data_IF_860157133794
#
_entry.id   IF_860157133794
#
_cell.length_a   1.000
_cell.length_b   1.000
_cell.length_c   1.000
_cell.angle_alpha   90.00
_cell.angle_beta   90.00
_cell.angle_gamma   90.00
#
_symmetry.space_group_name_H-M   'P 1'
#
loop_
_entity.id
_entity.type
_entity.pdbx_description
1 polymer ?
#
# COMPACT_ATOMS: atom_id res chain seq x y z
N UNK A 1 -22.22 12.56 7.35
CA UNK A 1 -23.22 11.81 7.80
C UNK A 1 -22.00 10.67 8.66
N UNK A 2 -21.45 9.67 7.55
CA UNK A 2 -20.46 8.68 8.16
C UNK A 2 -19.15 9.04 8.60
N UNK A 3 -19.10 10.31 8.32
CA UNK A 3 -17.53 10.94 9.62
C UNK A 3 -18.12 11.16 10.83
N UNK A 4 -19.64 11.93 10.92
CA UNK A 4 -19.93 11.80 12.29
C UNK A 4 -20.36 11.34 12.93
N UNK A 5 -21.18 9.92 12.59
CA UNK A 5 -21.08 8.07 12.90
C UNK A 5 -19.66 8.11 13.77
N UNK A 6 -18.94 7.86 12.55
CA UNK A 6 -17.24 7.59 13.22
C UNK A 6 -16.42 8.14 14.44
N UNK A 7 -17.51 9.95 14.79
CA UNK A 7 -16.89 10.42 15.60
C UNK A 7 -17.62 9.90 17.03
N UNK A 8 -18.76 9.83 16.82
CA UNK A 8 -19.43 9.64 18.05
C UNK A 8 -19.35 8.33 18.51
N UNK A 9 -18.37 7.54 17.55
CA UNK A 9 -17.99 6.07 18.43
C UNK A 9 -16.53 6.02 18.63
N UNK A 10 -16.03 6.93 17.94
CA UNK A 10 -14.17 6.71 18.51
C UNK A 10 -13.82 8.10 18.97
N UNK A 11 -13.24 7.95 20.20
CA UNK A 11 -12.34 9.03 21.03
C UNK A 11 -11.26 10.13 19.89
N UNK A 12 -11.23 11.08 19.92
CA UNK A 12 -10.99 11.78 19.13
C UNK A 12 -9.08 11.36 18.88
N UNK A 13 -8.53 10.77 20.01
CA UNK A 13 -7.06 10.64 20.09
C UNK A 13 -7.04 9.60 19.73
N UNK A 14 -7.75 8.31 19.36
CA UNK A 14 -7.86 6.83 18.63
C UNK A 14 -8.38 6.53 17.24
N UNK A 15 -8.80 8.17 16.96
CA UNK A 15 -9.53 8.29 15.15
C UNK A 15 -8.57 8.18 13.98
N UNK A 16 -7.43 8.58 13.99
CA UNK A 16 -6.25 8.31 13.01
C UNK A 16 -5.71 6.57 13.46
N UNK A 17 -5.40 6.02 14.47
CA UNK A 17 -5.48 4.92 14.57
C UNK A 17 -6.29 3.93 14.56
N UNK A 18 -7.83 4.35 14.40
CA UNK A 18 -8.80 3.28 13.62
C UNK A 18 -8.97 3.92 12.21
N UNK A 19 -8.36 5.26 12.00
CA UNK A 19 -8.69 4.94 10.24
C UNK A 19 -7.63 3.96 9.40
N UNK A 20 -6.36 3.65 10.22
CA UNK A 20 -4.87 3.15 9.80
C UNK A 20 -5.81 1.39 9.76
N UNK A 21 -6.47 1.10 10.80
CA UNK A 21 -7.02 -0.48 11.07
C UNK A 21 -7.84 -0.58 10.47
N UNK A 22 -9.06 0.20 9.96
CA UNK A 22 -10.32 0.07 8.90
C UNK A 22 -9.58 -0.25 7.59
N UNK A 23 -8.34 0.78 6.99
CA UNK A 23 -7.82 0.67 5.65
C UNK A 23 -6.68 -0.30 5.51
N UNK A 24 -6.26 -0.74 6.48
CA UNK A 24 -5.16 -2.17 6.93
C UNK A 24 -5.90 -3.65 6.85
N UNK A 25 -7.05 -3.41 7.40
CA UNK A 25 -8.09 -4.63 7.45
C UNK A 25 -9.01 -4.43 6.24
N UNK A 26 -9.60 -3.43 5.50
CA UNK A 26 -9.82 -3.26 4.19
C UNK A 26 -8.94 -3.78 2.63
N UNK A 27 -7.61 -3.58 2.60
CA UNK A 27 -6.75 -3.46 1.69
C UNK A 27 -6.21 -4.94 2.39
N UNK A 28 -6.76 -5.61 3.13
CA UNK A 28 -6.27 -6.87 3.18
C UNK A 28 -6.88 -8.10 2.66
N UNK A 29 -8.18 -7.28 2.98
CA UNK A 29 -9.76 -8.22 2.03
C UNK A 29 -9.45 -7.93 0.75
N UNK A 30 -9.55 -6.93 0.42
CA UNK A 30 -9.27 -6.29 -0.93
C UNK A 30 -8.33 -6.84 -2.05
N UNK A 31 -7.39 -7.24 -0.87
CA UNK A 31 -6.35 -6.70 -2.03
C UNK A 31 -5.05 -5.55 -3.03
N UNK A 32 -5.97 -4.47 -2.39
CA UNK A 32 -5.27 -3.38 -3.43
C UNK A 32 -5.41 -2.50 -2.58
N UNK A 33 -3.70 -1.51 -2.22
CA UNK A 33 -3.82 -0.34 -1.72
C UNK A 33 -4.96 0.70 -2.69
N UNK A 34 -4.80 0.74 -3.67
CA UNK A 34 -5.11 1.81 -4.21
C UNK A 34 -7.16 1.56 -4.31
N UNK A 35 -7.54 0.79 -4.46
CA UNK A 35 -8.84 0.44 -3.93
C UNK A 35 -9.45 0.44 -2.55
N UNK A 36 -8.62 0.59 -1.52
CA UNK A 36 -8.70 0.80 -0.22
C UNK A 36 -9.01 2.96 0.04
N UNK A 37 -7.55 3.10 -0.82
CA UNK A 37 -7.81 4.45 -0.52
C UNK A 37 -9.43 5.25 -1.11
N UNK A 38 -9.42 4.82 -2.56
CA UNK A 38 -9.98 4.99 -3.38
C UNK A 38 -11.50 4.83 -2.09
N UNK A 39 -12.01 3.87 -1.28
CA UNK A 39 -13.22 3.85 -0.65
C UNK A 39 -13.05 4.37 1.08
N UNK A 40 -11.95 4.37 1.75
CA UNK A 40 -11.73 5.21 2.74
C UNK A 40 -10.92 6.73 2.85
N UNK A 41 -10.24 6.87 1.78
CA UNK A 41 -10.13 8.47 1.45
C UNK A 41 -11.24 9.17 1.88
N UNK A 42 -11.80 9.24 0.98
CA UNK A 42 -13.17 10.33 0.66
C UNK A 42 -14.05 10.15 2.67
N UNK A 43 -13.83 9.21 3.39
CA UNK A 43 -14.25 9.42 4.41
C UNK A 43 -13.36 10.07 5.45
N UNK A 44 -12.22 9.56 5.22
CA UNK A 44 -10.88 10.23 6.21
C UNK A 44 -11.05 11.65 5.76
N UNK A 45 -10.94 12.08 4.75
CA UNK A 45 -11.10 13.35 4.46
C UNK A 45 -12.19 14.55 5.06
N UNK A 46 -13.38 13.69 5.11
CA UNK A 46 -14.80 13.95 5.64
C UNK A 46 -14.77 14.27 7.55
N UNK A 47 -13.88 12.90 7.88
CA UNK A 47 -13.70 13.16 9.00
C UNK A 47 -12.79 14.45 9.60
N UNK A 48 -11.56 14.40 9.08
CA UNK A 48 -10.29 15.40 9.44
C UNK A 48 -11.39 16.91 9.32
N UNK A 49 -11.80 16.86 7.80
CA UNK A 49 -12.74 18.33 8.17
C UNK A 49 -13.99 18.37 8.91
N UNK A 50 -14.82 17.32 9.25
CA UNK A 50 -15.54 17.79 10.43
C UNK A 50 -15.27 18.01 11.59
N UNK A 51 -14.04 17.36 12.22
CA UNK A 51 -13.37 17.43 13.46
C UNK A 51 -12.08 18.43 13.68
N UNK A 52 -11.37 19.05 12.35
CA UNK A 52 -11.05 19.80 12.55
C UNK A 52 -9.51 19.41 12.42
N UNK A 53 -9.32 17.44 12.37
CA UNK A 53 -8.42 17.33 12.55
C UNK A 53 -7.40 17.58 11.22
N UNK A 54 -5.45 17.56 11.52
CA UNK A 54 -4.57 17.60 10.19
C UNK A 54 -5.37 16.54 9.36
N UNK A 55 -5.86 16.89 7.73
CA UNK A 55 -6.01 16.35 6.91
C UNK A 55 -4.45 15.30 6.47
N UNK A 56 -3.95 15.91 6.35
CA UNK A 56 -2.32 15.33 5.84
C UNK A 56 -2.28 14.12 6.82
N UNK A 57 -2.93 14.11 7.88
CA UNK A 57 -2.75 12.94 8.72
C UNK A 57 -3.68 11.91 8.28
N UNK A 58 -4.53 12.50 8.37
CA UNK A 58 -5.76 11.79 8.29
C UNK A 58 -5.91 10.60 7.04
N UNK A 59 -5.51 11.19 5.83
CA UNK A 59 -5.02 10.58 4.46
C UNK A 59 -3.79 9.28 4.58
N UNK A 60 -2.95 10.09 5.19
CA UNK A 60 -1.43 9.66 5.85
C UNK A 60 -1.54 8.23 6.16
N UNK A 61 -2.56 7.93 7.47
CA UNK A 61 -3.43 6.99 7.92
C UNK A 61 -4.01 6.24 7.31
N UNK A 62 -4.78 6.44 6.20
CA UNK A 62 -5.21 5.67 4.70
C UNK A 62 -4.14 4.84 4.44
N UNK A 63 -3.45 5.78 3.70
CA UNK A 63 -2.41 5.45 2.40
C UNK A 63 -1.27 4.45 3.45
N UNK A 64 -1.03 4.67 4.90
CA UNK A 64 -0.35 3.75 5.68
C UNK A 64 -1.14 2.34 5.68
N UNK A 65 -2.50 2.14 6.02
CA UNK A 65 -3.26 1.23 6.02
C UNK A 65 -3.12 0.27 5.05
N UNK A 66 -3.41 1.15 4.08
CA UNK A 66 -2.99 0.64 2.84
C UNK A 66 -2.53 -0.15 2.09
N UNK A 67 -1.11 0.55 2.60
CA UNK A 67 0.30 -0.44 2.31
C UNK A 67 0.20 -1.46 3.12
N UNK A 68 -0.19 -1.36 4.77
CA UNK A 68 -0.32 -2.35 5.59
C UNK A 68 -0.97 -3.48 4.93
N UNK A 69 -2.00 -3.16 4.40
CA UNK A 69 -2.87 -4.27 3.96
C UNK A 69 -2.69 -5.06 2.56
N UNK A 70 -1.93 -4.16 1.67
CA UNK A 70 -1.24 -4.47 -0.04
C UNK A 70 -0.02 -5.70 0.49
N UNK A 71 0.85 -5.09 1.26
CA UNK A 71 1.87 -5.86 1.69
C UNK A 71 1.44 -7.49 2.64
N UNK A 72 0.49 -7.44 3.28
CA UNK A 72 -0.23 -8.85 4.10
C UNK A 72 -1.10 -9.38 3.27
N UNK A 73 -2.39 -9.22 2.34
CA UNK A 73 -2.96 -9.68 1.41
C UNK A 73 -2.31 -11.28 0.50
N UNK A 74 -2.79 -11.83 0.68
CA UNK A 74 -2.73 -13.53 -0.05
C UNK A 74 -2.96 -13.11 -0.91
N UNK A 75 -4.11 -12.26 -1.47
CA UNK A 75 -4.55 -11.77 -3.27
C UNK A 75 -3.89 -10.70 -3.78
N UNK A 76 -3.23 -10.37 -2.94
CA UNK A 76 -2.25 -8.76 -3.64
C UNK A 76 -1.64 -9.07 -5.57
N UNK A 77 -1.66 -8.33 -6.02
CA UNK A 77 -0.74 -8.67 -7.00
C UNK A 77 0.77 -8.26 -7.26
N UNK A 78 0.87 -7.57 -5.43
CA UNK A 78 2.49 -7.63 -5.83
C UNK A 78 2.86 -8.69 -4.60
N UNK A 79 2.09 -9.52 -4.23
CA UNK A 79 2.38 -10.74 -3.36
C UNK A 79 2.43 -11.99 -4.41
N UNK A 80 1.42 -11.85 -5.68
CA UNK A 80 1.20 -13.13 -6.66
C UNK A 80 2.78 -12.83 -7.40
N UNK A 81 2.97 -11.78 -7.48
CA UNK A 81 4.23 -11.19 -8.43
C UNK A 81 5.92 -11.45 -7.91
N UNK A 82 5.78 -11.27 -6.58
CA UNK A 82 6.75 -11.70 -5.48
C UNK A 82 7.09 -13.42 -5.26
N UNK A 83 6.19 -13.63 -4.93
CA UNK A 83 6.24 -14.87 -4.58
C UNK A 83 6.50 -15.85 -5.72
N UNK A 84 5.80 -15.81 -6.90
CA UNK A 84 5.73 -16.35 -8.45
C UNK A 84 7.21 -16.08 -9.06
N UNK A 85 7.89 -14.78 -8.69
CA UNK A 85 9.08 -14.46 -9.36
C UNK A 85 9.76 -14.96 -8.51
N UNK A 86 9.92 -15.22 -6.98
CA UNK A 86 10.66 -15.51 -6.00
C UNK A 86 11.37 -17.73 -6.12
N UNK A 87 9.92 -18.00 -6.79
CA UNK A 87 9.69 -19.79 -6.39
C UNK A 87 9.40 -20.31 -4.70
N UNK A 88 8.10 -19.40 -4.20
CA UNK A 88 8.23 -19.70 -2.72
C UNK A 88 6.23 -19.58 -2.39
N UNK A 89 5.56 -20.10 -1.49
CA UNK A 89 4.73 -19.67 -1.37
C UNK A 89 3.65 -19.03 -0.69
N UNK A 90 3.04 -18.42 -1.44
CA UNK A 90 2.32 -17.38 -0.82
C UNK A 90 2.23 -16.77 1.08
N UNK A 91 1.61 -18.21 1.45
CA UNK A 91 1.75 -18.22 2.92
C UNK A 91 2.96 -18.14 3.36
N UNK A 92 3.71 -18.59 2.46
CA UNK A 92 5.60 -18.39 3.72
C UNK A 92 6.25 -16.94 3.53
N UNK A 93 5.91 -16.30 2.63
CA UNK A 93 6.11 -14.84 2.48
C UNK A 93 5.02 -14.24 3.38
N UNK A 94 3.53 -14.43 3.26
CA UNK A 94 2.83 -14.22 4.74
C UNK A 94 3.38 -14.13 5.81
N UNK A 95 3.65 -15.32 6.37
CA UNK A 95 3.84 -15.07 7.44
C UNK A 95 5.46 -14.28 7.93
N UNK A 96 5.99 -14.58 6.85
CA UNK A 96 7.58 -13.72 7.20
C UNK A 96 7.19 -12.62 7.23
N UNK A 97 5.98 -11.64 6.85
CA UNK A 97 5.97 -10.18 6.42
C UNK A 97 4.96 -9.67 7.69
N UNK A 98 4.10 -10.41 8.05
CA UNK A 98 3.04 -10.51 8.97
C UNK A 98 4.09 -9.98 10.28
N UNK A 99 5.03 -10.54 11.01
CA UNK A 99 5.73 -9.73 12.28
C UNK A 99 6.62 -8.60 11.61
N UNK A 100 7.21 -8.41 10.63
CA UNK A 100 7.78 -7.04 10.09
C UNK A 100 6.52 -5.65 9.92
N UNK A 101 5.96 -6.09 9.52
CA UNK A 101 4.24 -5.25 9.18
C UNK A 101 3.59 -5.16 10.38
N UNK A 102 3.43 -6.29 11.36
CA UNK A 102 2.81 -6.08 12.81
C UNK A 102 3.54 -4.95 13.67
N UNK A 103 5.04 -5.24 13.76
CA UNK A 103 6.14 -4.37 14.33
C UNK A 103 5.46 -3.02 13.64
N UNK A 104 5.99 -2.52 12.90
CA UNK A 104 5.55 -1.46 12.47
C UNK A 104 4.46 -0.81 12.39
N UNK A 105 3.08 -1.83 12.13
CA UNK A 105 2.09 -1.07 12.52
C UNK A 105 1.90 -0.77 13.67
N UNK A 106 2.45 -1.54 14.83
CA UNK A 106 2.14 -1.42 16.32
C UNK A 106 2.62 -0.07 16.25
N UNK A 107 4.14 -0.17 16.17
CA UNK A 107 4.43 1.37 16.40
C UNK A 107 4.17 2.53 15.60
N UNK A 108 3.41 2.60 14.39
CA UNK A 108 2.95 3.87 13.81
C UNK A 108 1.28 4.11 14.79
N UNK A 109 0.85 2.78 14.70
CA UNK A 109 -0.32 3.34 15.85
C UNK A 109 -0.07 4.26 16.92
N UNK A 110 0.75 3.37 17.56
CA UNK A 110 1.45 4.31 18.87
C UNK A 110 1.88 5.96 18.52
N UNK A 111 2.20 6.17 17.54
CA UNK A 111 2.42 7.52 17.09
C UNK A 111 1.49 7.90 16.71
N UNK A 112 -0.13 7.34 16.45
CA UNK A 112 -0.57 8.01 15.54
C UNK A 112 -1.38 8.14 16.46
N UNK A 113 -1.48 7.86 17.94
CA UNK A 113 -2.24 8.00 19.07
C UNK A 113 -1.80 9.18 19.86
N UNK A 114 -0.59 9.10 19.84
CA UNK A 114 -0.01 10.12 20.56
C UNK A 114 -0.38 11.33 19.99
N UNK A 115 0.18 12.04 18.47
CA UNK A 115 -0.15 12.80 17.19
C UNK A 115 -1.56 13.21 17.95
N UNK A 116 -2.48 12.22 17.47
CA UNK A 116 -4.24 12.44 17.58
C UNK A 116 -4.34 13.21 19.22
N UNK A 117 -4.07 12.42 20.06
CA UNK A 117 -4.54 13.45 21.34
C UNK A 117 -4.53 14.98 21.41
N UNK A 118 -3.52 15.41 20.55
CA UNK A 118 -3.51 17.09 20.62
C UNK A 118 -5.10 18.19 19.69
N UNK A 119 -6.75 16.70 19.23
CA UNK A 119 -7.32 17.41 18.69
C UNK A 119 -8.46 17.51 19.99
N UNK A 120 -9.06 18.85 19.82
CA UNK A 120 -10.17 18.82 20.54
C UNK A 120 -11.32 19.02 19.25
N UNK A 121 -12.71 18.13 19.72
CA UNK A 121 -13.39 18.33 19.15
C UNK A 121 -14.71 19.45 18.97
N UNK A 122 -14.39 19.87 17.96
CA UNK A 122 -15.13 21.25 17.94
C UNK A 122 -16.49 20.86 17.24
N UNK A 123 -17.63 20.95 17.25
CA UNK A 123 -18.80 20.53 15.89
C UNK A 123 -20.10 19.78 16.40
N UNK A 124 -21.23 20.04 15.92
CA UNK A 124 -22.30 19.07 16.01
C UNK A 124 -21.95 17.44 14.93
N UNK A 125 -22.27 16.50 15.99
CA UNK A 125 -22.03 15.22 14.92
C UNK A 125 -23.08 14.89 14.92
N UNK A 126 -24.66 15.30 14.18
CA UNK A 126 -25.73 15.19 14.09
C UNK A 126 -25.21 14.46 12.81
N UNK A 127 -25.63 13.10 12.23
CA UNK A 127 -25.90 12.18 10.92
C UNK A 127 -26.87 11.44 10.70
N UNK A 128 -27.49 11.52 9.36
CA UNK A 128 -28.73 10.79 8.94
C UNK A 128 -28.09 9.10 8.46
N UNK A 129 -28.43 8.67 9.12
CA UNK A 129 -28.03 6.90 9.22
C UNK A 129 -28.03 6.33 7.76
N UNK A 130 -29.45 6.97 7.25
CA UNK A 130 -29.50 6.30 5.81
C UNK A 130 -28.11 6.58 4.64
N UNK A 131 -27.78 7.89 4.99
CA UNK A 131 -26.68 8.38 4.21
C UNK A 131 -25.28 7.91 4.24
N UNK A 132 -25.15 6.96 5.63
CA UNK A 132 -23.63 5.75 5.61
C UNK A 132 -23.94 4.45 5.51
N UNK A 133 -25.15 4.20 4.82
CA UNK A 133 -25.18 2.55 4.03
C UNK A 133 -24.40 2.30 2.86
N UNK A 134 -24.00 3.14 1.79
CA UNK A 134 -23.72 2.94 1.01
C UNK A 134 -21.88 2.72 1.23
N UNK A 135 -21.43 3.64 2.32
CA UNK A 135 -19.97 3.17 2.78
C UNK A 135 -19.60 1.71 3.67
N UNK A 136 -21.02 1.40 4.55
CA UNK A 136 -21.27 0.32 5.12
C UNK A 136 -21.16 -1.00 3.91
N UNK A 137 -21.68 -0.59 3.49
CA UNK A 137 -22.30 -1.67 1.95
C UNK A 137 -20.82 -2.03 1.49
N UNK A 138 -19.86 -1.09 0.74
CA UNK A 138 -18.43 -1.29 0.78
C UNK A 138 -17.70 -1.66 1.30
N UNK A 139 -17.66 -0.96 2.56
CA UNK A 139 -16.79 -2.09 3.65
C UNK A 139 -17.37 -3.55 4.07
N UNK A 140 -18.47 -3.94 4.05
CA UNK A 140 -19.04 -5.01 4.38
C UNK A 140 -18.55 -6.47 3.44
N UNK A 141 -19.07 -5.70 1.94
CA UNK A 141 -18.58 -6.43 0.72
C UNK A 141 -17.20 -6.41 0.04
N UNK A 142 -16.15 -5.60 0.83
CA UNK A 142 -14.88 -5.63 0.19
C UNK A 142 -14.57 -6.77 1.38
N UNK A 143 -15.01 -7.02 1.93
CA UNK A 143 -14.23 -8.62 3.06
C UNK A 143 -15.07 -9.73 2.53
N UNK A 144 -15.73 -9.67 1.72
CA UNK A 144 -16.22 -10.77 0.72
C UNK A 144 -14.94 -11.16 -0.47
N UNK A 145 -14.06 -10.54 -0.81
CA UNK A 145 -13.02 -10.69 -1.81
C UNK A 145 -14.20 -10.47 -3.02
N UNK A 146 -15.06 -9.75 -3.30
CA UNK A 146 -15.22 -8.95 -4.25
C UNK A 146 -14.66 -8.80 -5.18
N UNK A 147 -14.68 -8.65 -6.28
CA UNK A 147 -13.41 -7.93 -7.26
C UNK A 147 -14.02 -6.35 -7.30
N UNK A 148 -12.63 -5.71 -7.25
CA UNK A 148 -13.14 -4.17 -6.96
C UNK A 148 -14.07 -3.36 -7.97
N UNK A 149 -13.84 -3.27 -9.18
CA UNK A 149 -14.22 -2.48 -10.06
C UNK A 149 -16.17 -2.77 -9.92
N UNK A 150 -16.37 -4.21 -9.39
CA UNK A 150 -17.78 -4.51 -9.37
C UNK A 150 -18.28 -3.92 -8.05
N UNK A 151 -17.26 -3.85 -6.58
CA UNK A 151 -18.02 -3.05 -5.46
C UNK A 151 -17.80 -1.77 -5.89
N UNK A 152 -17.00 -0.67 -6.27
CA UNK A 152 -17.19 0.46 -6.20
C UNK A 152 -18.29 0.99 -7.39
N UNK A 153 -19.19 -0.18 -8.60
CA UNK A 153 -19.71 0.17 -9.35
C UNK A 153 -20.90 0.09 -8.32
N UNK A 154 -21.12 -1.25 -7.93
CA UNK A 154 -21.88 -1.58 -7.06
C UNK A 154 -22.36 0.05 -5.86
N UNK A 155 -21.30 0.16 -5.49
CA UNK A 155 -21.10 1.43 -4.34
C UNK A 155 -21.81 2.75 -5.14
N UNK A 156 -21.08 3.17 -6.22
CA UNK A 156 -22.12 4.18 -6.70
C UNK A 156 -23.61 4.25 -7.30
N UNK A 157 -24.07 2.69 -7.45
CA UNK A 157 -25.68 2.52 -7.88
C UNK A 157 -26.22 2.79 -6.28
N UNK A 158 -25.51 2.09 -5.49
CA UNK A 158 -26.30 2.34 -3.64
C UNK A 158 -26.29 3.32 -3.40
N UNK A 159 -25.12 4.31 -3.62
CA UNK A 159 -25.35 6.29 -3.58
C UNK A 159 -26.63 6.62 -4.19
N UNK A 160 -26.27 6.30 -5.24
CA UNK A 160 -27.08 6.90 -6.46
C UNK A 160 -28.74 6.75 -5.77
N UNK A 161 -29.14 5.42 -5.73
CA UNK A 161 -30.70 5.08 -5.15
C UNK A 161 -31.02 5.33 -3.72
N UNK A 162 -29.62 6.07 -2.43
CA UNK A 162 -30.06 6.62 -1.72
C UNK A 162 -30.23 7.96 -1.54
N UNK A 163 -29.11 8.67 -2.75
CA UNK A 163 -29.48 10.23 -2.77
C UNK A 163 -30.44 10.56 -3.61
N UNK A 164 -31.01 9.94 -4.26
CA UNK A 164 -32.36 10.09 -5.34
C UNK A 164 -33.40 9.63 -3.83
N UNK A 165 -33.83 8.57 -3.00
CA UNK A 165 -34.54 8.49 -2.36
C UNK A 165 -34.54 9.67 -1.26
N UNK A 166 -33.57 10.20 -0.69
CA UNK A 166 -33.30 11.22 0.06
C UNK A 166 -33.55 12.79 -0.25
N UNK A 167 -33.89 12.35 -1.57
CA UNK A 167 -33.93 14.07 -2.34
C UNK A 167 -32.54 14.72 -2.31
N UNK A 168 -31.53 14.00 -2.06
CA UNK A 168 -30.30 15.07 -1.67
C UNK A 168 -29.40 15.51 -3.25
N UNK A 169 -29.94 14.83 -4.26
CA UNK A 169 -30.10 15.36 -5.72
C UNK A 169 -30.82 14.61 -6.79
N UNK A 170 -31.22 15.44 -8.05
CA UNK A 170 -31.69 15.02 -9.16
C UNK A 170 -30.94 13.99 -9.95
N UNK A 171 -31.76 13.80 -11.20
CA UNK A 171 -30.45 13.17 -12.23
C UNK A 171 -29.19 14.11 -12.65
N UNK A 172 -29.99 15.05 -13.01
CA UNK A 172 -28.31 16.03 -13.62
C UNK A 172 -27.71 16.32 -12.76
N UNK A 173 -27.64 16.46 -11.13
CA UNK A 173 -26.95 16.48 -10.53
C UNK A 173 -25.91 14.98 -10.00
N UNK A 174 -27.04 13.76 -10.18
CA UNK A 174 -26.17 12.57 -10.08
C UNK A 174 -24.90 12.71 -11.24
N UNK A 175 -25.10 13.11 -12.33
CA UNK A 175 -24.45 12.62 -13.30
C UNK A 175 -23.27 14.00 -13.74
N UNK A 176 -23.64 15.30 -12.83
CA UNK A 176 -22.89 16.56 -12.61
C UNK A 176 -21.74 15.76 -11.82
N UNK A 177 -22.06 14.85 -10.10
CA UNK A 177 -21.52 14.03 -9.15
C UNK A 177 -20.04 13.30 -10.15
N UNK A 178 -20.68 12.41 -10.61
CA UNK A 178 -19.99 11.43 -11.51
C UNK A 178 -19.02 12.01 -12.26
N UNK A 179 -19.27 12.82 -13.29
CA UNK A 179 -18.68 13.88 -13.87
C UNK A 179 -17.65 14.59 -13.03
N UNK A 180 -17.81 15.09 -12.17
CA UNK A 180 -16.76 15.56 -11.39
C UNK A 180 -15.63 14.45 -10.75
N UNK A 181 -15.95 13.28 -10.28
CA UNK A 181 -15.50 12.48 -10.00
C UNK A 181 -14.44 11.99 -10.64
N UNK A 182 -15.20 11.83 -12.00
CA UNK A 182 -14.19 11.19 -13.42
C UNK A 182 -12.54 12.69 -13.41
N UNK A 183 -13.21 13.55 -13.70
CA UNK A 183 -12.38 15.01 -13.76
C UNK A 183 -11.37 14.89 -12.94
N UNK A 184 -11.93 14.89 -11.53
CA UNK A 184 -11.31 14.87 -10.45
C UNK A 184 -9.98 13.59 -10.92
N UNK A 185 -9.78 12.22 -11.76
CA UNK A 185 -9.15 11.45 -11.96
C UNK A 185 -8.43 11.95 -13.16
N UNK A 186 -8.70 12.88 -13.97
CA UNK A 186 -7.84 13.19 -15.27
C UNK A 186 -6.16 13.37 -15.03
N UNK A 187 -5.95 13.95 -14.25
CA UNK A 187 -4.52 14.18 -13.87
C UNK A 187 -3.52 13.14 -13.09
N UNK A 188 -4.20 12.83 -13.00
CA UNK A 188 -3.63 10.92 -12.44
C UNK A 188 -3.32 10.25 -13.73
N UNK A 189 -4.37 10.06 -14.28
CA UNK A 189 -4.18 9.08 -15.51
C UNK A 189 -3.34 9.78 -16.37
N UNK A 190 -3.29 11.02 -16.86
CA UNK A 190 -2.15 11.55 -17.41
C UNK A 190 -0.86 11.49 -16.39
N UNK A 191 -0.49 11.43 -15.80
CA UNK A 191 0.44 11.92 -14.70
C UNK A 191 0.98 10.11 -15.29
N UNK A 192 0.41 9.17 -14.70
CA UNK A 192 0.65 7.95 -14.98
C UNK A 192 1.33 7.27 -16.19
N UNK A 193 0.58 7.70 -16.98
CA UNK A 193 0.45 7.60 -18.59
C UNK A 193 1.85 8.29 -18.73
N UNK A 194 2.49 9.60 -18.63
CA UNK A 194 3.80 10.39 -18.69
C UNK A 194 4.91 9.65 -18.30
N UNK A 195 4.45 9.17 -17.17
CA UNK A 195 5.44 8.37 -16.29
C UNK A 195 6.08 7.15 -16.98
N UNK A 196 4.92 6.27 -17.09
CA UNK A 196 5.76 4.89 -17.75
C UNK A 196 5.97 5.47 -19.19
N UNK A 197 5.90 6.05 -19.73
CA UNK A 197 6.77 6.57 -21.28
C UNK A 197 8.50 6.86 -20.73
N UNK A 198 8.36 8.00 -19.59
CA UNK A 198 9.51 8.16 -19.25
C UNK A 198 10.18 6.89 -18.65
N UNK A 199 9.96 6.10 -17.68
CA UNK A 199 9.98 4.68 -17.46
C UNK A 199 10.34 3.85 -18.56
N UNK A 200 9.53 3.87 -19.23
CA UNK A 200 9.73 3.19 -20.87
C UNK A 200 10.91 3.45 -21.76
N UNK A 201 11.62 4.66 -21.95
CA UNK A 201 12.56 5.47 -22.49
C UNK A 201 13.60 5.06 -21.45
N UNK A 202 13.62 5.60 -20.26
CA UNK A 202 15.14 4.90 -19.55
C UNK A 202 15.63 3.38 -19.87
N UNK A 203 13.95 2.82 -19.96
CA UNK A 203 14.75 0.99 -19.89
C UNK A 203 14.93 0.95 -21.10
N UNK A 204 14.81 1.22 -22.10
CA UNK A 204 15.17 1.30 -23.92
C UNK A 204 16.93 1.65 -23.83
N UNK A 205 16.95 2.79 -23.33
CA UNK A 205 18.36 3.60 -23.16
C UNK A 205 19.37 2.60 -22.08
N UNK A 206 18.89 1.51 -21.60
CA UNK A 206 19.65 0.81 -21.04
C UNK A 206 20.27 1.28 -19.87
N UNK A 207 19.41 2.38 -18.88
CA UNK A 207 20.06 2.75 -17.53
C UNK A 207 19.76 2.01 -16.82
N UNK A 208 18.73 1.33 -16.69
CA UNK A 208 17.92 0.25 -15.60
C UNK A 208 19.67 -1.40 -16.09
N UNK A 209 19.53 -1.37 -16.99
CA UNK A 209 20.40 -2.40 -17.49
C UNK A 209 22.01 -2.75 -16.87
N UNK A 210 22.29 -0.72 -16.78
CA UNK A 210 23.73 -0.50 -16.20
C UNK A 210 23.66 -0.91 -14.88
N UNK A 211 22.02 -0.04 -13.99
CA UNK A 211 22.18 -0.10 -12.48
C UNK A 211 22.32 -1.23 -11.90
N UNK A 212 21.64 -2.01 -12.52
CA UNK A 212 21.50 -3.66 -12.24
C UNK A 212 22.87 -4.28 -12.28
N UNK A 213 23.78 -4.06 -13.19
CA UNK A 213 25.10 -4.66 -13.47
C UNK A 213 25.97 -3.74 -12.34
N UNK A 214 25.83 -2.89 -11.86
CA UNK A 214 26.53 -1.90 -10.65
C UNK A 214 26.16 -2.60 -9.78
N UNK A 215 25.05 -2.73 -9.78
CA UNK A 215 24.58 -3.21 -8.42
C UNK A 215 24.85 -4.67 -8.03
N UNK A 216 24.74 -5.41 -8.80
CA UNK A 216 25.47 -6.75 -8.82
C UNK A 216 26.48 -6.96 -8.62
N UNK A 217 27.38 -6.35 -9.33
CA UNK A 217 29.05 -6.33 -8.91
C UNK A 217 29.57 -5.90 -7.21
N UNK A 218 28.61 -5.16 -6.91
CA UNK A 218 28.97 -5.30 -5.50
C UNK A 218 28.66 -5.59 -4.51
N UNK A 219 28.02 -6.72 -4.79
CA UNK A 219 27.56 -8.48 -3.84
C UNK A 219 28.59 -9.07 -3.40
N UNK A 220 28.90 -9.32 -2.36
CA UNK A 220 29.86 -10.29 -1.68
C UNK A 220 29.22 -11.22 -0.85
N UNK A 221 28.17 -10.90 -0.26
CA UNK A 221 27.60 -11.38 1.24
C UNK A 221 26.09 -11.33 1.27
N UNK A 222 26.09 -12.66 1.63
CA UNK A 222 24.29 -12.77 2.05
C UNK A 222 23.65 -11.14 2.39
N UNK A 223 23.69 -10.95 3.02
CA UNK A 223 23.24 -9.25 3.51
C UNK A 223 23.65 -8.20 2.71
N UNK A 224 24.87 -8.41 1.83
CA UNK A 224 24.60 -7.68 0.55
C UNK A 224 23.57 -7.71 -0.43
N UNK A 225 23.24 -9.08 -0.64
CA UNK A 225 22.17 -9.82 -1.15
C UNK A 225 20.73 -9.28 -1.20
N UNK A 226 20.50 -9.00 0.41
CA UNK A 226 19.03 -8.91 0.67
C UNK A 226 19.50 -7.20 0.61
N UNK A 227 20.11 -6.56 0.87
CA UNK A 227 20.51 -5.40 1.03
C UNK A 227 19.96 -5.15 -0.98
N UNK A 228 20.49 -5.53 -2.06
CA UNK A 228 20.95 -5.68 -3.50
C UNK A 228 19.58 -5.61 -3.67
N UNK A 229 18.25 -6.16 -3.32
CA UNK A 229 17.50 -7.11 -3.32
C UNK A 229 15.85 -5.76 -2.82
N UNK A 230 16.31 -5.29 -1.71
CA UNK A 230 15.96 -3.86 -1.79
C UNK A 230 15.88 -2.76 -2.45
N UNK A 231 17.42 -2.30 -2.35
CA UNK A 231 17.51 -1.46 -3.29
C UNK A 231 17.18 -1.48 -5.00
N UNK A 232 17.49 -2.51 -5.47
CA UNK A 232 16.52 -3.17 -6.79
C UNK A 232 15.10 -2.87 -6.87
N UNK A 233 14.26 -3.14 -6.39
CA UNK A 233 12.44 -3.12 -6.13
C UNK A 233 12.38 -1.86 -5.99
N UNK A 234 13.20 -1.04 -5.14
CA UNK A 234 13.27 0.30 -4.95
C UNK A 234 13.33 1.52 -6.19
N UNK A 235 14.77 1.01 -7.02
CA UNK A 235 14.91 1.77 -7.86
C UNK A 235 14.00 1.42 -9.01
N UNK A 236 13.38 -0.01 -9.13
CA UNK A 236 12.60 -0.12 -10.51
C UNK A 236 11.21 0.74 -10.13
N UNK A 237 10.86 0.32 -8.66
CA UNK A 237 9.20 0.95 -8.36
C UNK A 237 9.30 2.93 -8.86
N UNK A 238 10.09 3.58 -8.05
CA UNK A 238 10.68 4.57 -8.27
C UNK A 238 10.49 5.03 -10.05
N UNK A 239 10.87 4.28 -10.40
CA UNK A 239 11.19 4.89 -12.14
C UNK A 239 9.86 4.39 -13.20
N UNK A 240 9.39 3.14 -12.50
CA UNK A 240 7.59 2.99 -12.98
C UNK A 240 6.27 3.31 -12.29
N UNK A 241 6.68 3.92 -10.87
CA UNK A 241 5.61 3.86 -10.29
C UNK A 241 4.23 3.16 -10.35
N UNK A 242 4.80 2.33 -10.13
CA UNK A 242 4.07 1.15 -9.71
C UNK A 242 4.42 -0.49 -9.28
N UNK A 243 4.43 -0.72 -8.09
CA UNK A 243 4.80 -1.75 -7.31
C UNK A 243 4.65 -3.02 -7.89
N UNK A 244 3.76 -3.30 -8.31
CA UNK A 244 3.63 -5.02 -9.13
C UNK A 244 4.71 -4.87 -10.38
N UNK A 245 5.02 -3.92 -11.14
CA UNK A 245 5.88 -4.40 -12.06
C UNK A 245 6.66 -3.61 -12.06
N UNK A 246 7.26 -2.97 -10.66
CA UNK A 246 8.88 -2.85 -10.50
C UNK A 246 9.46 -4.60 -9.37
N UNK A 247 8.19 -5.12 -9.04
CA UNK A 247 8.53 -6.40 -8.35
C UNK A 247 8.64 -7.66 -9.65
N UNK A 248 8.10 -7.50 -11.10
CA UNK A 248 8.11 -8.44 -11.74
C UNK A 248 9.66 -7.94 -12.95
N UNK A 249 9.93 -7.13 -12.98
CA UNK A 249 11.24 -6.46 -13.31
C UNK A 249 12.29 -7.06 -12.65
N UNK A 250 12.05 -7.00 -11.14
CA UNK A 250 13.31 -7.01 -9.93
C UNK A 250 13.54 -8.48 -9.95
N UNK A 251 12.66 -9.17 -9.57
CA UNK A 251 12.22 -11.04 -9.09
C UNK A 251 13.25 -11.57 -9.80
N UNK A 252 13.10 -11.76 -11.46
CA UNK A 252 14.55 -12.42 -12.80
C UNK A 252 15.77 -12.22 -12.16
N UNK A 253 16.15 -10.80 -11.87
CA UNK A 253 17.90 -10.75 -11.33
C UNK A 253 17.89 -10.99 -10.01
N UNK A 254 17.05 -10.41 -9.48
CA UNK A 254 17.05 -10.90 -7.20
C UNK A 254 17.37 -12.25 -7.33
N UNK A 255 16.56 -13.32 -8.33
CA UNK A 255 16.57 -15.01 -8.22
C UNK A 255 17.85 -15.48 -8.21
N UNK A 256 18.75 -14.40 -9.55
CA UNK A 256 20.17 -14.78 -9.53
C UNK A 256 21.08 -14.93 -8.03
N UNK A 257 20.96 -13.73 -7.90
CA UNK A 257 21.83 -12.95 -6.91
C UNK A 257 21.23 -13.59 -4.99
N UNK A 258 19.78 -13.97 -5.21
CA UNK A 258 20.08 -14.85 -3.65
C UNK A 258 20.03 -16.25 -3.89
N UNK A 259 20.30 -16.66 -5.47
CA UNK A 259 21.26 -18.13 -5.49
C UNK A 259 22.28 -18.31 -5.51
N UNK A 260 22.93 -17.68 -5.57
CA UNK A 260 24.61 -17.33 -5.32
C UNK A 260 24.67 -17.56 -4.03
N UNK A 261 23.85 -16.67 -2.99
CA UNK A 261 24.27 -16.45 -1.82
C UNK A 261 23.51 -17.09 -0.84
N UNK A 262 22.85 -17.93 -1.03
CA UNK A 262 21.55 -18.96 -0.54
C UNK A 262 20.70 -18.38 0.33
N UNK A 263 20.16 -17.14 -0.63
CA UNK A 263 19.20 -16.40 0.62
C UNK A 263 17.67 -17.33 0.49
N UNK A 264 16.86 -17.14 0.97
CA UNK A 264 15.80 -18.37 0.92
C UNK A 264 14.48 -17.28 0.01
N UNK A 265 14.47 -18.29 -0.66
CA UNK A 265 12.96 -17.78 -1.79
C UNK A 265 12.09 -16.67 -0.73
N UNK A 266 11.53 -17.31 -0.21
CA UNK A 266 10.72 -16.48 0.92
C UNK A 266 11.10 -15.28 1.74
N UNK A 267 12.31 -15.29 1.92
CA UNK A 267 13.05 -13.65 2.12
C UNK A 267 13.19 -12.92 1.08
N UNK A 268 13.52 -13.33 -0.39
CA UNK A 268 13.55 -12.83 -1.21
C UNK A 268 12.31 -11.95 -1.69
N UNK A 269 11.57 -13.12 -1.67
CA UNK A 269 10.10 -12.39 -1.98
C UNK A 269 9.23 -11.51 -0.76
N UNK A 270 9.48 -11.46 0.50
CA UNK A 270 9.47 -10.69 1.49
C UNK A 270 9.95 -9.30 1.34
N UNK A 271 10.89 -9.45 0.92
CA UNK A 271 11.79 -7.95 0.55
C UNK A 271 11.61 -7.41 -0.57
N UNK A 272 11.19 -7.87 -1.56
CA UNK A 272 10.41 -7.17 -2.71
C UNK A 272 9.05 -6.91 -2.28
N UNK A 273 8.38 -7.33 -1.87
CA UNK A 273 7.17 -6.87 -1.58
C UNK A 273 7.20 -5.78 -0.76
N UNK A 274 7.94 -5.88 0.25
CA UNK A 274 7.90 -4.75 1.56
C UNK A 274 8.63 -3.36 0.77
N UNK A 275 9.61 -3.88 0.21
CA UNK A 275 10.06 -2.74 -0.17
C UNK A 275 9.73 -1.83 -1.13
N UNK A 276 8.78 -3.02 -2.25
CA UNK A 276 7.86 -2.22 -3.10
C UNK A 276 6.57 -1.10 -2.26
N UNK A 277 6.16 -1.63 -1.58
CA UNK A 277 4.82 -1.15 -0.85
C UNK A 277 5.54 0.21 -0.02
N UNK A 278 6.72 -0.07 0.57
CA UNK A 278 7.57 0.91 1.41
C UNK A 278 7.44 2.91 0.21
N UNK A 279 8.34 1.94 -1.21
CA UNK A 279 8.44 3.17 -2.07
C UNK A 279 7.53 3.88 -2.70
N UNK A 280 6.75 2.64 -2.86
CA UNK A 280 4.93 2.93 -3.64
C UNK A 280 4.14 4.18 -2.48
N UNK A 281 4.70 4.31 -0.92
CA UNK A 281 3.82 4.91 -0.09
C UNK A 281 4.67 6.21 -0.30
N UNK A 282 5.73 6.39 -0.46
CA UNK A 282 6.83 7.60 -0.24
C UNK A 282 7.36 8.50 -1.07
N UNK A 283 6.83 7.89 -2.93
CA UNK A 283 7.65 8.48 -4.11
C UNK A 283 6.30 9.75 -4.71
N UNK A 284 6.66 10.86 -4.59
CA UNK A 284 5.88 11.59 -4.46
C UNK A 284 4.56 11.88 -6.29
N UNK A 285 5.54 10.69 -7.02
CA UNK A 285 4.66 10.44 -8.19
C UNK A 285 4.05 9.09 -8.20
N UNK A 286 3.80 8.42 -7.42
CA UNK A 286 3.43 7.35 -7.21
C UNK A 286 1.82 7.48 -6.84
N UNK A 287 1.20 6.43 -7.84
CA UNK A 287 -0.16 6.23 -8.01
C UNK A 287 -1.09 6.70 -6.63
N UNK A 288 -0.67 5.68 -5.36
CA UNK A 288 -1.47 6.18 -4.16
C UNK A 288 -1.20 7.56 -3.73
N UNK A 289 0.02 8.23 -3.80
CA UNK A 289 0.15 9.19 -2.95
C UNK A 289 -0.66 10.46 -3.97
N UNK A 290 -0.50 10.52 -5.37
CA UNK A 290 -1.25 11.16 -6.36
C UNK A 290 -2.84 10.93 -5.94
N UNK A 291 -3.25 9.75 -6.01
CA UNK A 291 -4.93 9.45 -5.43
C UNK A 291 -4.69 9.93 -3.96
N UNK A 292 -4.12 10.59 -3.01
CA UNK A 292 -4.55 11.07 -1.68
C UNK A 292 -4.40 12.55 -2.20
N UNK A 293 -3.59 13.27 -3.15
CA UNK A 293 -3.53 14.32 -3.72
C UNK A 293 -4.75 14.69 -4.14
N UNK A 294 -5.56 14.38 -5.01
CA UNK A 294 -6.46 14.35 -5.49
C UNK A 294 -7.91 14.65 -4.82
N UNK A 295 -7.69 13.72 -4.14
CA UNK A 295 -8.38 13.85 -2.70
C UNK A 295 -8.80 14.60 -1.53
N UNK A 296 -7.06 15.75 -1.27
CA UNK A 296 -6.91 16.71 -0.81
C UNK A 296 -6.72 17.66 -1.07
N UNK A 297 -6.66 17.75 -1.93
CA UNK A 297 -5.34 19.41 -2.64
C UNK A 297 -4.20 19.52 -1.89
N UNK A 298 -4.02 18.19 -1.67
CA UNK A 298 -2.58 18.87 -0.50
C UNK A 298 -1.45 18.49 -1.49
N UNK A 299 -0.17 18.91 -0.95
CA UNK A 299 1.21 18.71 -1.57
C UNK A 299 1.41 17.10 -1.09
N UNK A 300 2.05 16.33 -2.14
CA UNK A 300 2.22 15.20 -2.44
C UNK A 300 3.11 15.27 -0.94
N UNK A 301 4.58 16.02 -0.50
CA UNK A 301 5.35 15.78 0.55
C UNK A 301 4.58 15.78 1.66
N UNK A 302 3.55 16.58 1.67
CA UNK A 302 2.76 16.58 3.14
C UNK A 302 2.75 15.62 3.75
N UNK A 303 2.04 14.62 2.71
CA UNK A 303 1.43 13.45 2.47
C UNK A 303 2.48 12.65 2.97
N UNK A 304 3.29 12.50 2.45
CA UNK A 304 4.43 11.53 2.26
C UNK A 304 5.31 11.96 3.85
N UNK A 305 5.35 12.94 4.28
CA UNK A 305 6.00 13.69 5.55
C UNK A 305 5.05 12.94 6.64
N UNK A 306 4.05 12.69 6.87
CA UNK A 306 2.90 12.35 7.75
C UNK A 306 2.23 10.71 7.41
N UNK A 307 3.38 10.04 6.75
CA UNK A 307 3.05 8.68 6.48
C UNK A 307 4.18 7.56 6.93
N UNK A 308 3.96 7.89 8.70
CA UNK A 308 4.87 7.34 9.30
C UNK A 308 4.80 5.95 9.15
N UNK A 309 4.09 4.65 8.95
CA UNK A 309 3.54 3.58 8.87
C UNK A 309 4.84 3.26 7.86
N UNK A 310 4.83 3.67 6.69
CA UNK A 310 6.18 3.70 5.42
C UNK A 310 7.45 3.33 5.58
N UNK A 311 7.95 4.79 6.89
CA UNK A 311 8.98 4.95 7.15
C UNK A 311 9.61 3.79 8.00
N UNK A 312 8.45 3.40 9.19
CA UNK A 312 8.78 2.19 10.07
C UNK A 312 9.13 1.34 9.43
N UNK A 313 8.61 0.81 8.80
CA UNK A 313 8.05 -0.51 7.59
C UNK A 313 9.36 -0.45 7.39
N UNK A 314 9.77 0.33 6.10
CA UNK A 314 11.20 0.41 5.97
C UNK A 314 12.58 0.47 7.25
N UNK A 315 12.14 0.95 8.11
CA UNK A 315 13.00 0.95 9.31
C UNK A 315 13.68 -0.65 9.83
N UNK A 316 12.10 -0.99 10.02
CA UNK A 316 12.12 -2.27 10.79
C UNK A 316 12.52 -3.65 9.85
N UNK A 317 12.20 -3.50 8.48
CA UNK A 317 12.34 -4.37 7.26
C UNK A 317 14.31 -4.11 7.16
N UNK A 318 14.84 -2.81 7.31
CA UNK A 318 16.44 -2.14 7.35
C UNK A 318 17.04 -3.25 8.51
N UNK A 319 16.22 -3.19 9.55
CA UNK A 319 16.53 -3.50 11.02
C UNK A 319 17.34 -5.31 10.77
N UNK A 320 15.66 -6.14 9.90
CA UNK A 320 15.36 -7.32 9.74
C UNK A 320 16.77 -7.62 9.00
N UNK A 321 17.08 -7.08 7.93
CA UNK A 321 18.44 -7.30 7.25
C UNK A 321 19.72 -6.98 8.05
N UNK A 322 20.01 -5.98 8.97
CA UNK A 322 21.07 -5.94 9.26
C UNK A 322 21.52 -6.70 10.58
N UNK A 323 20.04 -7.34 11.05
CA UNK A 323 20.61 -8.42 12.64
C UNK A 323 20.36 -9.55 11.94
N UNK A 324 19.92 -9.97 10.91
CA UNK A 324 19.81 -11.40 10.58
C UNK A 324 18.78 -11.63 11.19
N UNK A 325 17.62 -11.29 11.53
CA UNK A 325 16.28 -11.56 12.32
C UNK A 325 15.56 -12.14 11.27
N UNK A 326 15.54 -11.92 10.02
CA UNK A 326 14.70 -12.98 9.25
C UNK A 326 15.31 -14.25 8.34
N UNK A 327 16.34 -14.56 8.82
CA UNK A 327 17.20 -16.07 8.67
C UNK A 327 15.83 -17.30 8.90
N UNK A 328 16.15 -18.22 7.43
CA UNK A 328 15.21 -19.53 7.77
C UNK A 328 15.76 -20.59 8.74
N UNK A 329 15.28 -21.02 8.90
CA UNK A 329 16.32 -22.61 9.72
C UNK A 329 16.94 -23.33 8.79
N UNK A 330 16.50 -23.46 7.40
CA UNK A 330 17.42 -23.80 5.91
C UNK A 330 18.98 -22.88 6.04
N UNK A 331 18.54 -21.74 6.21
CA UNK A 331 19.87 -20.43 5.96
C UNK A 331 20.48 -20.99 6.94
N UNK A 332 20.20 -20.42 8.52
CA UNK A 332 20.62 -21.29 9.54
C UNK A 332 22.18 -22.45 9.32
N UNK A 333 21.26 -23.43 8.60
CA UNK A 333 22.22 -24.53 8.53
C UNK A 333 22.75 -24.81 7.42
N UNK A 334 22.76 -24.08 6.83
CA UNK A 334 23.65 -23.92 5.51
C UNK A 334 23.51 -25.11 4.44
N UNK A 335 21.44 -25.09 4.45
CA UNK A 335 21.38 -26.09 3.30
C UNK A 335 21.22 -25.01 1.73
N UNK A 336 21.40 -25.56 1.26
CA UNK A 336 21.62 -25.24 -0.43
C UNK A 336 19.89 -25.27 -0.73
N UNK A 337 19.54 -24.17 -0.88
CA UNK A 337 17.85 -24.04 -1.76
C UNK A 337 17.97 -24.02 -3.11
N UNK A 338 18.82 -24.25 -3.51
CA UNK A 338 19.15 -23.96 -5.34
C UNK A 338 19.97 -24.48 -6.27
N UNK A 339 19.43 -25.12 -7.48
CA UNK A 339 20.19 -26.26 -7.77
C UNK A 339 21.07 -25.09 -8.43
N UNK A 340 21.93 -26.08 -9.93
CA UNK A 340 22.59 -25.74 -10.84
C UNK A 340 22.31 -24.68 -11.62
N UNK A 341 21.34 -24.53 -11.50
CA UNK A 341 19.71 -23.86 -12.62
C UNK A 341 19.34 -22.59 -11.90
N UNK A 342 19.56 -22.18 -10.97
CA UNK A 342 19.48 -21.12 -9.97
C UNK A 342 17.79 -21.46 -9.18
N UNK A 343 17.15 -22.85 -9.64
CA UNK A 343 16.12 -23.00 -9.90
C UNK A 343 15.59 -23.71 -7.76
N UNK A 344 14.49 -23.56 -7.51
CA UNK A 344 14.48 -23.55 -5.96
C UNK A 344 14.12 -25.22 -5.55
N UNK A 345 15.23 -25.77 -5.07
CA UNK A 345 14.85 -27.57 -4.78
C UNK A 345 13.58 -27.42 -4.06
N UNK A 346 13.16 -28.10 -3.97
CA UNK A 346 11.93 -28.63 -3.01
C UNK A 346 12.97 -29.19 -1.83
N UNK A 347 12.67 -28.29 -1.06
CA UNK A 347 12.84 -28.69 0.89
C UNK A 347 11.99 -29.57 1.18
N UNK A 348 11.97 -30.77 1.83
CA UNK A 348 11.39 -31.97 2.03
C UNK A 348 11.11 -31.46 3.18
#
# INVERSE_FOLDING_TARGET
ATANLGLSLVPTQFMFAGLFLISAFMATAMGTSMGTISAVGPIAVAVAESAGLNLALAISTVLGGAMFGDNLSMISDTTIAATRGCGCEMRDKFKMNGVIAAVAAVLAMVIYTVVGSAAELTGDFSYEFIKVIPYIFILVFALTGCNVFILLLAGIGVAGAIGFATGSFDIPGFAQAMGSGMSGMYDICLIALLLRGVGGVAEELGAIDWLVKKMHASVKTRKGAEYMTAGMVSVFDAAMANNTIAIMMAAPLVRKVVAEHNVAPKRAASILDIFSCVVQGIIPHGGQILLCVSLTGLSPFSIIGANYYCFLLALVALATIQFGLGRTKEEKEGIRMYDENDEVVALK
#
